data_IF_454900631888
#
_entry.id   IF_454900631888
#
_cell.length_a   1.000
_cell.length_b   1.000
_cell.length_c   1.000
_cell.angle_alpha   90.00
_cell.angle_beta   90.00
_cell.angle_gamma   90.00
#
_symmetry.space_group_name_H-M   'P 1'
#
loop_
_entity.id
_entity.type
_entity.pdbx_description
1 polymer ?
#
# COMPACT_ATOMS: atom_id res chain seq x y z
N UNK A 1 2.98 -1.54 23.31
CA UNK A 1 2.60 -1.91 23.04
C UNK A 1 1.54 -1.86 21.66
N UNK A 2 1.21 -3.00 20.53
CA UNK A 2 1.68 -2.99 19.08
C UNK A 2 -0.02 -2.23 18.82
N UNK A 3 -0.48 -1.48 18.17
CA UNK A 3 -1.67 -0.68 17.32
C UNK A 3 -1.77 -1.50 16.26
N UNK A 4 -2.67 -2.76 16.69
CA UNK A 4 -3.90 -3.48 16.20
C UNK A 4 -5.04 -2.64 15.50
N UNK A 5 -4.82 -1.96 14.14
CA UNK A 5 -5.65 -1.50 13.35
C UNK A 5 -6.64 -2.03 12.22
N UNK A 6 -7.76 -2.74 13.35
CA UNK A 6 -9.17 -3.57 12.23
C UNK A 6 -9.54 -2.97 11.72
N UNK A 7 -9.34 -1.16 11.19
CA UNK A 7 -10.57 -0.42 10.78
C UNK A 7 -9.82 0.67 10.77
N UNK A 8 -9.99 1.65 9.65
CA UNK A 8 -10.10 2.89 9.53
C UNK A 8 -10.36 4.01 10.67
N UNK A 9 -11.50 3.27 11.12
CA UNK A 9 -12.26 4.46 12.25
C UNK A 9 -11.24 4.40 13.56
N UNK A 10 -10.18 3.41 14.25
CA UNK A 10 -9.84 3.22 15.00
C UNK A 10 -8.42 4.36 14.73
N UNK A 11 -8.19 4.62 14.08
CA UNK A 11 -6.80 5.68 13.55
C UNK A 11 -7.63 7.04 13.52
N UNK A 12 -6.76 7.79 14.74
CA UNK A 12 -7.06 8.92 14.62
C UNK A 12 -6.76 9.92 13.09
N UNK A 13 -7.31 10.78 13.06
CA UNK A 13 -7.20 11.91 11.99
C UNK A 13 -5.87 12.12 12.31
N UNK A 14 -5.46 12.25 13.58
CA UNK A 14 -3.98 12.91 13.96
C UNK A 14 -2.76 12.36 13.82
N UNK A 15 -3.19 10.99 13.84
CA UNK A 15 -1.80 9.92 14.15
C UNK A 15 -0.88 10.08 13.46
N UNK A 16 0.22 10.55 13.46
CA UNK A 16 1.68 10.92 13.10
C UNK A 16 2.18 9.27 12.78
N UNK A 17 2.11 8.60 11.79
CA UNK A 17 3.38 7.54 11.07
C UNK A 17 4.14 8.34 9.97
N UNK A 18 5.55 7.55 10.12
CA UNK A 18 6.13 7.50 8.92
C UNK A 18 5.83 7.03 7.80
N UNK A 19 5.64 5.95 7.96
CA UNK A 19 4.71 5.26 6.83
C UNK A 19 3.12 4.61 7.32
N UNK A 20 2.38 4.29 6.25
CA UNK A 20 0.87 3.27 5.90
C UNK A 20 1.57 2.40 5.00
N UNK A 21 1.21 0.75 5.49
CA UNK A 21 1.24 -0.30 5.12
C UNK A 21 -0.03 -0.83 5.00
N UNK A 22 -0.61 -0.65 3.46
CA UNK A 22 -2.02 -1.49 3.42
C UNK A 22 -2.08 -2.82 2.57
N UNK A 23 -2.84 -3.56 2.55
CA UNK A 23 -2.76 -4.87 1.79
C UNK A 23 -4.30 -4.74 1.37
N UNK A 24 -4.35 -4.80 -0.48
CA UNK A 24 -5.01 -3.70 -0.79
C UNK A 24 -5.94 -5.32 -1.30
N UNK A 25 -6.58 -6.34 -1.02
CA UNK A 25 -7.25 -7.42 -1.17
C UNK A 25 -9.08 -7.51 -1.03
N UNK A 26 -9.70 -5.98 -1.06
CA UNK A 26 -11.16 -6.18 -0.92
C UNK A 26 -11.30 -7.15 -0.15
N UNK A 27 -11.45 -7.99 0.62
CA UNK A 27 -11.99 -9.07 1.49
C UNK A 27 -11.96 -10.43 0.21
N UNK A 28 -11.71 -10.27 -0.73
CA UNK A 28 -11.77 -12.00 -1.68
C UNK A 28 -10.60 -12.78 -1.48
N UNK A 29 -11.21 -13.82 -1.09
CA UNK A 29 -10.37 -14.76 -0.88
C UNK A 29 -9.28 -15.33 -1.79
N UNK A 30 -8.12 -14.67 -1.49
CA UNK A 30 -6.71 -15.23 -2.88
C UNK A 30 -6.04 -15.70 -1.95
N UNK A 31 -5.27 -16.69 -2.08
CA UNK A 31 -4.52 -17.49 -1.24
C UNK A 31 -3.46 -16.60 -0.98
N UNK A 32 -3.04 -15.80 -1.56
CA UNK A 32 -1.61 -14.81 -0.77
C UNK A 32 -2.20 -13.71 -0.03
N UNK A 33 -3.38 -13.16 -0.42
CA UNK A 33 -4.04 -12.62 0.34
C UNK A 33 -4.30 -13.03 1.99
N UNK A 34 -5.08 -13.94 2.31
CA UNK A 34 -5.07 -15.30 2.76
C UNK A 34 -4.11 -15.25 3.82
N UNK A 35 -2.88 -15.74 3.76
CA UNK A 35 -2.00 -15.94 4.33
C UNK A 35 -1.74 -14.40 5.01
N UNK A 36 -1.47 -13.15 4.65
CA UNK A 36 -1.52 -12.04 5.08
C UNK A 36 -2.34 -12.01 6.35
N UNK A 37 -3.49 -12.15 6.18
CA UNK A 37 -4.98 -12.37 7.41
C UNK A 37 -4.59 -13.13 8.29
N UNK A 38 -3.91 -14.40 8.27
CA UNK A 38 -3.76 -15.26 9.21
C UNK A 38 -2.22 -14.48 10.17
N UNK A 39 -1.30 -14.05 9.17
CA UNK A 39 -0.06 -13.75 9.83
C UNK A 39 -0.27 -12.33 10.55
N UNK A 40 -1.61 -11.53 10.29
CA UNK A 40 -1.93 -10.03 10.52
C UNK A 40 -1.34 -9.43 11.99
N UNK A 41 -1.14 -10.12 12.98
CA UNK A 41 -0.86 -10.23 14.40
C UNK A 41 0.43 -10.01 14.58
N UNK A 42 1.20 -11.06 14.02
CA UNK A 42 2.73 -11.02 13.82
C UNK A 42 3.33 -9.45 13.29
N UNK A 43 2.61 -9.35 11.99
CA UNK A 43 2.85 -8.51 10.91
C UNK A 43 2.58 -7.06 11.71
N UNK A 44 1.27 -6.42 12.50
CA UNK A 44 1.12 -5.51 12.89
C UNK A 44 2.09 -5.39 14.33
N UNK A 45 2.67 -6.48 15.04
CA UNK A 45 3.35 -6.12 16.31
C UNK A 45 4.98 -5.41 15.27
N UNK A 46 5.28 -5.87 14.36
CA UNK A 46 6.41 -5.23 13.56
C UNK A 46 6.28 -3.89 13.59
N UNK A 47 5.61 -3.52 12.69
CA UNK A 47 5.16 -2.36 12.45
C UNK A 47 5.07 -1.59 13.25
N UNK A 48 4.24 -1.76 14.48
CA UNK A 48 4.37 -0.41 15.52
C UNK A 48 5.24 -0.47 16.27
N UNK A 49 6.19 -1.24 16.43
CA UNK A 49 7.55 -1.36 17.01
C UNK A 49 8.37 -0.61 16.78
N UNK A 50 8.00 0.03 15.04
CA UNK A 50 9.25 1.08 14.14
C UNK A 50 8.04 2.56 13.62
N UNK A 51 7.15 2.82 14.41
CA UNK A 51 6.83 3.65 13.78
C UNK A 51 5.54 3.18 12.38
N UNK A 52 5.37 2.29 12.54
CA UNK A 52 4.58 2.54 10.86
C UNK A 52 3.34 1.46 11.03
N UNK A 53 2.45 1.37 10.59
CA UNK A 53 0.94 0.94 10.79
C UNK A 53 0.62 -0.08 9.64
N UNK A 54 0.50 -1.15 9.70
CA UNK A 54 -0.07 -2.00 8.44
C UNK A 54 -1.70 -2.17 8.85
N UNK A 55 -2.56 -1.99 7.80
CA UNK A 55 -4.02 -2.13 7.54
C UNK A 55 -4.29 -3.16 6.92
N UNK A 56 -5.22 -3.96 7.34
CA UNK A 56 -5.89 -5.14 6.07
C UNK A 56 -7.64 -4.20 5.88
N UNK A 57 -7.56 -4.10 4.77
CA UNK A 57 -8.53 -4.28 4.20
C UNK A 57 -9.95 -5.03 5.13
N UNK A 58 -10.92 -4.65 6.28
CA UNK A 58 -11.77 -5.09 7.06
C UNK A 58 -12.76 -5.83 6.24
N UNK A 59 -13.39 -6.25 6.26
CA UNK A 59 -15.14 -6.60 5.49
C UNK A 59 -15.83 -6.13 5.54
N UNK A 60 -16.76 -6.03 4.45
CA UNK A 60 -18.15 -5.68 4.26
C UNK A 60 -18.41 -4.07 3.95
N UNK A 61 -17.50 -3.56 4.25
CA UNK A 61 -17.62 -1.75 4.54
C UNK A 61 -16.12 -1.45 3.61
N UNK A 62 -16.70 -1.25 2.34
CA UNK A 62 -15.76 -0.71 1.46
C UNK A 62 -15.31 0.57 1.59
N UNK A 63 -14.20 0.72 2.10
CA UNK A 63 -12.98 1.44 2.68
C UNK A 63 -12.20 2.62 1.53
N UNK A 64 -12.67 1.93 0.17
CA UNK A 64 -11.90 2.55 -1.10
C UNK A 64 -13.04 2.77 -2.16
N UNK A 65 -14.22 2.90 -2.07
CA UNK A 65 -15.10 2.42 -3.05
C UNK A 65 -14.86 4.43 -3.61
N UNK A 66 -13.54 4.59 -3.86
CA UNK A 66 -13.31 6.08 -4.62
C UNK A 66 -12.52 5.65 -6.11
N UNK A 67 -12.15 6.55 -6.56
CA UNK A 67 -11.77 6.26 -8.22
C UNK A 67 -10.71 6.07 -8.33
N UNK A 68 -9.47 5.88 -7.46
CA UNK A 68 -8.01 5.84 -7.21
C UNK A 68 -7.85 4.51 -6.61
N UNK A 69 -8.91 3.79 -5.84
CA UNK A 69 -8.71 2.58 -4.85
C UNK A 69 -9.74 1.79 -5.38
N UNK A 70 -10.92 1.81 -6.93
CA UNK A 70 -11.74 1.30 -6.48
C UNK A 70 -11.27 -0.38 -6.73
N UNK A 71 -12.08 -1.48 -6.51
CA UNK A 71 -11.56 -3.00 -6.63
C UNK A 71 -11.74 -3.09 -8.32
N UNK A 72 -12.61 -2.48 -9.11
CA UNK A 72 -12.43 -2.28 -10.55
C UNK A 72 -11.24 -1.73 -11.30
N UNK A 73 -10.66 -0.45 -10.23
CA UNK A 73 -9.52 -0.17 -11.07
C UNK A 73 -9.05 0.66 -9.99
N UNK A 74 -7.18 1.15 -9.59
CA UNK A 74 -6.73 1.09 -9.18
C UNK A 74 -5.55 2.59 -9.99
N UNK A 75 -6.36 3.49 -9.74
CA UNK A 75 -5.38 4.74 -10.36
C UNK A 75 -5.84 4.51 -11.75
N UNK A 76 -6.79 3.89 -12.15
CA UNK A 76 -6.88 3.99 -14.03
C UNK A 76 -6.29 2.96 -14.64
N UNK A 77 -5.67 2.16 -13.33
CA UNK A 77 -5.14 0.96 -13.72
C UNK A 77 -6.01 -0.25 -13.59
N UNK A 78 -6.16 -1.57 -14.71
CA UNK A 78 -6.87 -2.57 -14.27
C UNK A 78 -6.60 -3.28 -13.06
N UNK A 79 -7.76 -3.38 -12.00
CA UNK A 79 -6.97 -3.56 -10.67
C UNK A 79 -7.10 -5.59 -10.40
N UNK A 80 -7.38 -6.65 -11.64
CA UNK A 80 -6.90 -7.78 -11.44
C UNK A 80 -5.48 -7.79 -12.04
N UNK A 81 -4.95 -6.76 -12.78
CA UNK A 81 -3.10 -6.96 -12.79
C UNK A 81 -2.50 -6.17 -11.62
N UNK A 82 -3.26 -5.66 -11.05
CA UNK A 82 -2.68 -5.00 -9.36
C UNK A 82 -2.80 -5.88 -8.24
N UNK A 83 -3.76 -6.49 -8.43
CA UNK A 83 -4.32 -7.06 -6.98
C UNK A 83 -4.22 -8.73 -6.51
N UNK A 84 -3.71 -8.89 -5.60
CA UNK A 84 -3.71 -8.39 -4.57
C UNK A 84 -2.28 -7.53 -4.18
N UNK A 85 -2.08 -6.59 -3.66
CA UNK A 85 -1.12 -5.89 -3.28
C UNK A 85 -0.73 -5.15 -2.36
N UNK A 86 0.26 -4.48 -1.78
CA UNK A 86 0.65 -3.72 -0.68
C UNK A 86 1.07 -2.44 -1.30
N UNK A 87 0.48 -1.43 -0.64
CA UNK A 87 0.16 0.25 -0.80
C UNK A 87 1.31 0.85 0.30
N UNK A 88 1.85 1.68 -0.01
CA UNK A 88 2.63 2.03 0.68
C UNK A 88 2.32 3.72 0.96
N UNK A 89 2.12 4.56 1.70
CA UNK A 89 1.93 5.77 1.72
C UNK A 89 2.44 6.55 2.95
N UNK A 90 2.79 8.09 2.83
CA UNK A 90 2.45 8.98 4.03
C UNK A 90 1.06 9.62 4.25
N UNK A 91 0.56 9.38 3.19
CA UNK A 91 -0.99 10.16 3.62
C UNK A 91 -1.55 9.43 5.10
N UNK A 92 -2.13 10.03 6.01
CA UNK A 92 -3.32 9.28 6.98
C UNK A 92 -4.21 8.95 5.89
N UNK A 93 -4.37 7.21 6.48
CA UNK A 93 -5.96 6.48 6.03
C UNK A 93 -7.19 7.09 6.10
N UNK A 94 -7.54 8.13 6.72
CA UNK A 94 -8.53 8.74 7.04
C UNK A 94 -8.85 9.12 6.17
N UNK A 95 -7.92 10.37 5.18
CA UNK A 95 -7.97 11.04 4.57
C UNK A 95 -8.86 10.11 3.06
N UNK A 96 -8.88 8.80 2.83
CA UNK A 96 -9.16 8.33 1.71
C UNK A 96 -10.95 8.19 2.30
N UNK A 97 -11.22 8.32 2.88
CA UNK A 97 -13.00 8.42 3.57
C UNK A 97 -13.19 9.56 3.27
N UNK A 98 -12.52 11.29 3.05
CA UNK A 98 -12.55 12.33 2.63
C UNK A 98 -12.90 12.68 1.23
N UNK A 99 -12.24 11.21 0.40
CA UNK A 99 -12.04 11.62 -0.99
C UNK A 99 -13.35 11.15 -1.70
N UNK A 100 -14.44 10.11 -1.21
CA UNK A 100 -15.47 9.75 -1.54
C UNK A 100 -16.48 10.83 -1.59
N UNK A 101 -16.41 11.44 -0.45
CA UNK A 101 -17.88 12.73 0.02
C UNK A 101 -17.51 14.15 -1.06
N UNK A 102 -16.55 14.40 -1.93
CA UNK A 102 -15.90 15.40 -1.63
C UNK A 102 -15.72 15.36 -3.94
N UNK A 103 -15.97 14.61 -4.25
CA UNK A 103 -16.04 14.27 -5.78
C UNK A 103 -14.80 14.84 -6.27
N UNK A 104 -14.64 14.74 -7.40
CA UNK A 104 -13.18 14.47 -8.21
C UNK A 104 -12.83 16.22 -8.26
N UNK A 105 -13.23 17.34 -7.50
CA UNK A 105 -12.86 18.62 -8.10
C UNK A 105 -11.77 18.60 -6.50
N UNK A 106 -12.29 17.72 -5.31
CA UNK A 106 -11.32 18.04 -4.39
C UNK A 106 -10.12 17.11 -3.49
N UNK A 107 -9.93 16.10 -4.81
CA UNK A 107 -8.61 15.07 -4.33
C UNK A 107 -7.37 15.51 -4.50
N UNK A 108 -7.15 15.61 -3.20
CA UNK A 108 -6.24 16.39 -2.91
C UNK A 108 -4.81 16.06 -3.78
N UNK A 109 -4.21 16.65 -4.47
CA UNK A 109 -2.38 16.42 -5.19
C UNK A 109 -1.69 15.29 -4.20
N UNK A 110 -1.91 16.10 -2.85
CA UNK A 110 -0.59 15.36 -2.44
C UNK A 110 -0.81 14.08 -1.99
N UNK A 111 -1.79 13.59 -2.37
CA UNK A 111 -2.34 11.27 -2.07
C UNK A 111 -1.69 11.33 -3.20
N UNK A 112 -0.39 10.64 -2.47
CA UNK A 112 0.31 9.75 -3.56
C UNK A 112 0.80 8.45 -2.75
N UNK A 113 1.34 7.05 -3.75
CA UNK A 113 1.69 5.57 -2.75
C UNK A 113 2.61 5.23 -4.24
N UNK A 114 3.21 4.28 -3.31
CA UNK A 114 3.63 3.26 -3.92
C UNK A 114 2.86 1.44 -3.51
N UNK A 115 3.00 0.51 -4.88
CA UNK A 115 1.99 -0.32 -5.34
C UNK A 115 3.55 -1.59 -5.57
N UNK A 116 3.04 -2.63 -4.45
CA UNK A 116 3.94 -4.00 -4.76
C UNK A 116 2.78 -4.88 -5.26
N UNK A 117 2.34 -5.52 -6.41
CA UNK A 117 1.67 -6.69 -6.82
C UNK A 117 1.95 -7.86 -6.56
N UNK A 118 1.19 -8.52 -5.43
CA UNK A 118 1.62 -9.60 -4.43
C UNK A 118 1.93 -10.51 -5.63
N UNK A 119 1.30 -11.04 -6.76
CA UNK A 119 0.99 -11.80 -8.15
C UNK A 119 2.56 -12.04 -8.70
N UNK A 120 3.47 -11.12 -8.51
CA UNK A 120 4.87 -10.13 -9.59
C UNK A 120 5.53 -11.19 -8.59
N UNK A 121 5.19 -10.69 -7.03
CA UNK A 121 6.43 -11.09 -6.21
C UNK A 121 6.49 -12.48 -5.37
N UNK A 122 5.39 -13.21 -5.18
CA UNK A 122 5.19 -14.32 -4.51
C UNK A 122 4.76 -14.96 -5.50
N UNK A 123 4.83 -16.29 -4.94
CA UNK A 123 4.46 -17.73 -5.55
C UNK A 123 4.12 -18.34 -4.17
N UNK A 124 4.25 -18.37 -3.49
CA UNK A 124 4.01 -19.49 -1.92
C UNK A 124 3.81 -18.25 -0.99
N UNK A 125 3.20 -18.70 -0.06
CA UNK A 125 2.70 -17.91 1.45
C UNK A 125 4.01 -17.44 2.19
N UNK A 126 5.13 -18.73 1.76
CA UNK A 126 6.38 -18.20 2.82
C UNK A 126 6.93 -17.07 1.73
N UNK A 127 6.61 -16.60 0.78
CA UNK A 127 7.27 -15.79 -0.14
C UNK A 127 6.63 -14.33 0.12
N UNK A 128 5.58 -14.60 0.64
CA UNK A 128 4.75 -13.14 0.99
C UNK A 128 4.39 -12.52 2.30
N UNK A 129 5.06 -13.73 3.07
CA UNK A 129 5.46 -13.35 4.87
C UNK A 129 7.16 -12.84 4.51
N UNK A 130 7.81 -12.75 3.61
CA UNK A 130 9.10 -13.04 3.52
C UNK A 130 9.08 -11.58 2.89
N UNK A 131 8.46 -11.21 2.05
CA UNK A 131 8.35 -9.91 1.61
C UNK A 131 7.89 -9.19 2.18
N UNK A 132 6.45 -8.90 3.02
CA UNK A 132 5.98 -8.30 4.01
C UNK A 132 7.22 -8.19 4.87
N UNK A 133 7.93 -9.54 5.74
CA UNK A 133 8.73 -8.90 6.65
C UNK A 133 10.13 -7.81 5.69
N UNK A 134 10.61 -8.00 5.06
CA UNK A 134 11.54 -7.21 4.16
C UNK A 134 10.83 -5.92 3.97
N UNK A 135 10.08 -5.49 3.24
CA UNK A 135 9.10 -4.02 2.70
C UNK A 135 9.77 -3.52 4.00
N UNK A 136 8.47 -3.95 5.34
CA UNK A 136 9.04 -3.02 6.45
C UNK A 136 9.82 -2.63 6.75
N UNK A 137 11.32 -3.53 7.10
CA UNK A 137 12.26 -3.78 7.56
C UNK A 137 13.34 -2.65 6.65
N UNK A 138 13.09 -2.51 5.12
CA UNK A 138 13.36 -1.67 4.75
C UNK A 138 13.27 -0.51 4.81
N UNK A 139 12.00 -0.17 4.94
CA UNK A 139 11.16 1.05 4.94
C UNK A 139 11.57 1.52 6.26
N UNK A 140 11.35 0.66 7.52
CA UNK A 140 11.86 1.55 8.71
C UNK A 140 13.67 1.50 8.96
N UNK A 141 14.39 0.56 8.28
CA UNK A 141 15.69 0.99 8.58
C UNK A 141 16.06 2.45 7.13
N UNK A 142 15.20 2.58 6.73
CA UNK A 142 15.75 3.94 5.86
C UNK A 142 16.45 3.29 4.81
N UNK A 143 16.36 2.03 4.22
CA UNK A 143 17.24 1.15 3.42
C UNK A 143 16.47 1.39 2.07
N UNK A 144 17.18 1.40 1.33
CA UNK A 144 16.95 0.68 -0.76
C UNK A 144 15.90 -0.24 -0.71
N UNK A 145 14.84 -0.10 -1.03
CA UNK A 145 14.12 -1.25 -1.78
C UNK A 145 14.66 -2.00 -2.73
N UNK A 146 15.92 -2.71 -2.61
CA UNK A 146 16.71 -3.27 -3.19
C UNK A 146 16.41 -4.46 -3.97
N UNK A 147 15.51 -5.27 -4.13
CA UNK A 147 14.89 -6.24 -4.81
C UNK A 147 13.56 -5.78 -5.80
N UNK A 148 13.66 -4.25 -5.60
CA UNK A 148 12.41 -3.47 -6.84
C UNK A 148 13.21 -3.00 -7.49
N UNK A 149 12.51 -2.68 -8.61
CA UNK A 149 12.44 -1.99 -10.07
C UNK A 149 11.01 -1.17 -10.17
N UNK A 150 10.98 -0.19 -10.75
CA UNK A 150 10.13 0.88 -11.13
C UNK A 150 9.67 -0.07 -12.58
N UNK A 151 8.37 -0.69 -12.20
CA UNK A 151 7.50 -0.84 -13.69
C UNK A 151 6.72 0.44 -14.26
N UNK A 152 5.95 0.90 -13.55
CA UNK A 152 5.53 2.34 -13.83
C UNK A 152 5.35 3.55 -13.20
N UNK A 153 5.32 4.44 -13.72
CA UNK A 153 4.94 5.56 -13.15
C UNK A 153 3.81 6.51 -13.66
N UNK A 154 2.61 6.35 -12.24
CA UNK A 154 1.86 7.15 -12.98
C UNK A 154 1.06 8.61 -12.48
N UNK A 155 1.29 9.38 -13.42
CA UNK A 155 1.23 11.08 -12.66
C UNK A 155 -0.50 11.55 -13.60
N UNK A 156 -1.03 12.45 -12.45
CA UNK A 156 -1.87 13.30 -12.94
C UNK A 156 -1.93 13.91 -14.23
N UNK A 157 -2.99 13.88 -15.25
CA UNK A 157 -2.79 14.34 -16.62
C UNK A 157 -2.48 13.45 -17.45
N UNK A 158 -1.31 12.47 -17.08
CA UNK A 158 -1.27 11.40 -18.07
C UNK A 158 -2.30 10.30 -17.91
N UNK A 159 -2.85 9.89 -18.89
CA UNK A 159 -3.50 8.54 -19.35
C UNK A 159 -4.97 8.66 -17.99
N UNK A 160 -5.12 7.90 -17.79
CA UNK A 160 -6.49 7.56 -16.93
C UNK A 160 -5.98 8.22 -15.06
N UNK A 161 -4.81 8.04 -15.16
CA UNK A 161 -4.25 8.14 -13.43
C UNK A 161 -4.54 9.07 -12.88
N UNK A 162 -5.25 9.67 -11.43
CA UNK A 162 -6.02 10.19 -11.03
C UNK A 162 -5.16 10.80 -10.12
N UNK A 163 -4.02 10.09 -9.25
CA UNK A 163 -2.92 10.71 -7.99
C UNK A 163 -1.68 10.26 -9.00
N UNK A 164 -0.63 10.79 -8.32
CA UNK A 164 0.92 10.40 -8.17
C UNK A 164 1.26 9.00 -7.63
N UNK A 165 1.43 7.91 -8.74
CA UNK A 165 1.89 6.35 -7.67
C UNK A 165 2.91 5.63 -8.25
N UNK A 166 3.32 4.58 -8.27
CA UNK A 166 4.82 3.77 -8.95
C UNK A 166 4.26 2.37 -8.67
N UNK A 167 4.21 1.94 -9.25
CA UNK A 167 4.04 0.16 -9.48
C UNK A 167 5.59 -0.29 -9.24
N UNK A 168 5.81 -1.08 -8.27
CA UNK A 168 7.24 -1.75 -8.60
C UNK A 168 6.72 -3.73 -9.04
N UNK A 169 7.88 -3.91 -9.27
CA UNK A 169 8.20 -5.15 -9.79
C UNK A 169 9.48 -5.86 -9.35
N UNK A 170 9.61 -7.07 -9.22
CA UNK A 170 10.98 -7.65 -8.86
C UNK A 170 11.81 -7.00 -9.61
N UNK A 171 13.11 -6.91 -8.93
CA UNK A 171 14.53 -6.40 -9.69
C UNK A 171 15.43 -7.91 -9.82
N UNK A 172 15.56 -8.34 -11.14
CA UNK A 172 16.55 -9.50 -11.44
C UNK A 172 17.57 -8.66 -12.38
N UNK A 173 17.94 -7.18 -12.15
CA UNK A 173 18.91 -6.80 -13.04
C UNK A 173 19.65 -5.86 -12.17
N UNK A 174 19.72 -6.04 -10.53
CA UNK A 174 20.34 -5.03 -9.49
C UNK A 174 20.89 -3.77 -9.34
N UNK A 175 19.60 -3.34 -10.20
CA UNK A 175 19.05 -1.36 -9.72
C UNK A 175 17.59 -1.56 -9.18
N UNK A 176 18.24 -1.20 -7.67
CA UNK A 176 16.85 -1.57 -6.68
C UNK A 176 16.50 -0.20 -6.56
N UNK A 177 15.20 0.01 -6.00
CA UNK A 177 14.29 1.31 -5.81
C UNK A 177 14.69 2.30 -4.44
N UNK A 178 15.70 3.07 -4.78
CA UNK A 178 15.73 3.95 -3.71
C UNK A 178 15.31 4.42 -2.57
N UNK A 179 15.57 4.53 -1.11
CA UNK A 179 14.71 4.98 -0.18
C UNK A 179 14.66 6.86 -0.62
N UNK A 180 15.64 7.29 -1.15
CA UNK A 180 15.26 8.83 -1.44
C UNK A 180 14.34 9.24 -2.65
N UNK A 181 14.54 8.03 -3.46
CA UNK A 181 13.25 8.13 -4.53
C UNK A 181 11.63 7.51 -4.21
N UNK A 182 11.87 6.64 -3.07
CA UNK A 182 10.95 6.42 -2.05
C UNK A 182 10.40 7.87 -1.40
N UNK A 183 11.14 8.83 -0.60
CA UNK A 183 10.57 10.03 0.47
C UNK A 183 10.32 11.15 -0.78
N UNK A 184 11.12 10.91 -1.80
CA UNK A 184 10.81 12.57 -3.24
C UNK A 184 9.81 11.91 -3.47
N UNK A 185 9.22 10.62 -3.37
CA UNK A 185 7.87 10.23 -4.38
C UNK A 185 6.52 10.50 -3.64
N UNK A 186 7.02 10.33 -2.35
CA UNK A 186 5.80 10.35 -1.16
C UNK A 186 6.12 11.90 -0.25
N UNK A 187 6.97 12.73 -0.58
CA UNK A 187 6.73 14.47 -0.01
C UNK A 187 5.24 14.72 -0.87
#
# INVERSE_FOLDING_TARGET
>A
MGLMIHSLEILSSEAKRDYFIYILDYGWSEPLADVIRKNFQNLAAWASKNDSAIITGVGEIGHFDNEVLSWHSINGENAKNILPAILITKTNPHRFREFSDLGRKKMNKDFCYILIPLKKCCKTETDVLDLMRKVTKDIESKKDLADFQIKKELKPGLGKAIVKSVILEPNFNGLGFSFNKLKDYLK
#
